data_IF_298225665257
#
_entry.id   IF_298225665257
#
_cell.length_a   1.000
_cell.length_b   1.000
_cell.length_c   1.000
_cell.angle_alpha   90.00
_cell.angle_beta   90.00
_cell.angle_gamma   90.00
#
_symmetry.space_group_name_H-M   'P 1'
#
loop_
_entity.id
_entity.type
_entity.pdbx_description
1 polymer ?
#
# COMPACT_ATOMS: atom_id res chain seq x y z
N UNK A 1 40.19 9.87 -5.43
CA UNK A 1 39.40 8.59 -6.19
C UNK A 1 39.58 7.17 -5.46
N UNK A 2 41.02 6.69 -5.18
CA UNK A 2 40.62 5.55 -4.59
C UNK A 2 39.95 5.52 -3.43
N UNK A 3 40.01 6.10 -2.69
CA UNK A 3 39.45 6.49 -0.93
C UNK A 3 37.65 6.57 -1.32
N UNK A 4 37.11 6.75 -2.19
CA UNK A 4 35.79 6.58 -2.59
C UNK A 4 35.41 5.67 -2.72
N UNK A 5 36.32 4.71 -3.84
CA UNK A 5 35.86 3.29 -4.37
C UNK A 5 36.00 2.28 -2.88
N UNK A 6 37.02 2.83 -2.04
CA UNK A 6 37.25 1.76 -0.72
C UNK A 6 35.88 1.64 -0.18
N UNK A 7 35.72 3.09 0.30
CA UNK A 7 34.18 3.43 1.09
C UNK A 7 33.39 2.86 0.47
N UNK A 8 32.63 2.75 -1.10
CA UNK A 8 31.72 2.17 -1.65
C UNK A 8 31.68 0.47 -1.64
N UNK A 9 32.95 0.24 -1.48
CA UNK A 9 33.42 -1.30 -1.18
C UNK A 9 32.71 -1.61 -0.04
N UNK A 10 33.54 -0.93 1.08
CA UNK A 10 33.11 -1.31 2.34
C UNK A 10 31.40 -1.44 2.65
N UNK A 11 31.02 0.08 2.66
CA UNK A 11 29.37 0.15 2.56
C UNK A 11 28.53 -1.25 1.54
N UNK A 12 28.82 -1.26 0.60
CA UNK A 12 28.33 -2.33 -0.49
C UNK A 12 28.68 -4.02 0.52
N UNK A 13 30.16 -4.40 1.07
CA UNK A 13 30.23 -5.46 1.87
C UNK A 13 29.50 -5.70 3.08
N UNK A 14 29.71 -4.35 3.76
CA UNK A 14 28.52 -4.36 5.04
C UNK A 14 27.17 -4.67 5.14
N UNK A 15 26.43 -3.90 3.76
CA UNK A 15 25.14 -4.07 3.52
C UNK A 15 25.00 -5.42 3.33
N UNK A 16 25.73 -6.94 2.60
CA UNK A 16 25.48 -7.61 1.82
C UNK A 16 25.87 -8.62 3.69
N UNK A 17 26.94 -8.61 4.62
CA UNK A 17 26.59 -9.00 5.52
C UNK A 17 25.51 -8.44 6.47
N UNK A 18 25.42 -7.88 6.73
CA UNK A 18 23.76 -7.38 6.95
C UNK A 18 22.73 -7.84 6.47
N UNK A 19 22.54 -7.61 5.75
CA UNK A 19 21.95 -8.37 4.61
C UNK A 19 21.66 -10.61 4.72
N UNK A 20 23.09 -10.69 4.78
CA UNK A 20 23.34 -12.30 5.07
C UNK A 20 22.82 -12.51 6.50
N UNK A 21 23.03 -11.56 7.30
CA UNK A 21 22.79 -12.06 9.06
C UNK A 21 21.44 -11.89 8.87
N UNK A 22 20.50 -11.32 8.12
CA UNK A 22 19.18 -11.27 8.10
C UNK A 22 18.20 -12.09 7.58
N UNK A 23 18.72 -12.93 6.40
CA UNK A 23 18.49 -14.11 5.88
C UNK A 23 17.67 -14.93 6.94
N UNK A 24 18.97 -15.07 7.88
CA UNK A 24 19.59 -15.42 9.04
C UNK A 24 18.39 -15.47 10.59
N UNK A 25 18.16 -13.92 10.36
CA UNK A 25 17.04 -13.98 11.53
C UNK A 25 15.13 -14.38 11.30
N UNK A 26 15.27 -15.04 10.20
CA UNK A 26 13.97 -14.88 9.36
C UNK A 26 12.86 -14.43 9.28
N UNK A 27 11.82 -14.35 8.23
CA UNK A 27 11.03 -13.12 8.32
C UNK A 27 10.53 -12.81 9.38
N UNK A 28 10.03 -11.95 10.05
CA UNK A 28 9.20 -11.48 11.21
C UNK A 28 7.83 -12.26 10.59
N UNK A 29 7.70 -12.97 11.74
CA UNK A 29 6.86 -14.20 11.07
C UNK A 29 5.76 -13.51 10.19
N UNK A 30 4.61 -14.42 9.36
CA UNK A 30 3.44 -14.20 8.75
C UNK A 30 2.73 -14.36 9.66
N UNK A 31 1.40 -12.87 10.04
CA UNK A 31 0.86 -13.11 11.30
C UNK A 31 0.27 -14.42 10.53
N UNK A 32 -0.42 -14.74 10.92
CA UNK A 32 -1.04 -15.95 10.62
C UNK A 32 -2.76 -15.65 10.23
N UNK A 33 -2.39 -15.78 9.02
CA UNK A 33 -3.60 -15.29 8.13
C UNK A 33 -5.31 -15.78 8.90
N UNK A 34 -6.23 -15.20 9.46
CA UNK A 34 -6.89 -15.77 9.46
C UNK A 34 -8.08 -16.56 9.04
N UNK A 35 -8.04 -17.85 8.63
CA UNK A 35 -8.45 -18.55 7.45
C UNK A 35 -10.04 -18.61 6.77
N UNK A 36 -11.13 -17.63 8.12
CA UNK A 36 -12.09 -17.30 7.61
C UNK A 36 -12.56 -16.16 8.61
N UNK A 37 -13.24 -15.58 8.11
CA UNK A 37 -13.75 -14.17 8.30
C UNK A 37 -15.41 -14.19 8.94
N UNK A 38 -16.21 -13.83 9.63
CA UNK A 38 -17.28 -13.19 9.41
C UNK A 38 -18.17 -13.22 8.06
N UNK A 39 -17.57 -12.40 7.78
CA UNK A 39 -17.87 -11.69 6.03
C UNK A 39 -17.91 -12.80 5.69
N UNK A 40 -16.94 -13.57 5.74
CA UNK A 40 -16.97 -14.78 4.34
C UNK A 40 -18.32 -15.16 4.03
N UNK A 41 -18.64 -16.09 5.03
CA UNK A 41 -19.74 -16.72 5.06
C UNK A 41 -21.10 -15.88 4.72
N UNK A 42 -21.26 -14.58 4.26
CA UNK A 42 -22.18 -13.23 3.88
C UNK A 42 -21.86 -13.33 2.69
N UNK A 43 -23.33 -12.80 1.99
CA UNK A 43 -23.37 -12.05 0.36
C UNK A 43 -23.26 -11.32 0.39
N UNK A 44 -22.69 -10.89 -1.04
CA UNK A 44 -21.84 -9.26 -1.10
C UNK A 44 -23.69 -8.66 -0.64
N UNK A 45 -24.42 -8.90 -0.87
CA UNK A 45 -25.51 -7.99 -0.12
C UNK A 45 -25.67 -7.55 1.09
N UNK A 46 -25.53 -8.71 1.88
CA UNK A 46 -25.00 -8.45 3.45
C UNK A 46 -24.28 -7.82 3.82
N UNK A 47 -22.69 -8.27 3.01
CA UNK A 47 -22.07 -7.34 3.45
C UNK A 47 -21.71 -5.85 2.94
N UNK A 48 -22.52 -5.37 1.76
CA UNK A 48 -22.95 -4.05 1.41
C UNK A 48 -24.08 -3.54 2.24
N UNK A 49 -24.74 -4.29 2.82
CA UNK A 49 -25.72 -3.77 3.88
C UNK A 49 -24.80 -3.47 4.95
N UNK A 50 -24.03 -4.00 5.61
CA UNK A 50 -23.06 -3.61 6.13
C UNK A 50 -22.10 -2.43 6.27
N UNK A 51 -21.83 -2.05 4.82
CA UNK A 51 -21.16 -0.49 4.53
C UNK A 51 -22.04 0.24 4.65
N UNK A 52 -23.93 -0.03 4.18
CA UNK A 52 -24.46 1.14 4.14
C UNK A 52 -24.79 1.56 5.44
N UNK A 53 -24.35 0.45 6.73
CA UNK A 53 -24.73 0.89 8.15
C UNK A 53 -23.80 1.73 8.79
N UNK A 54 -22.49 2.31 7.95
CA UNK A 54 -21.66 2.87 8.52
C UNK A 54 -21.89 4.58 8.14
N UNK A 55 -21.88 5.72 8.92
CA UNK A 55 -21.91 6.57 8.91
C UNK A 55 -21.36 7.00 7.83
N UNK A 56 -21.33 8.20 7.32
CA UNK A 56 -21.02 8.99 6.00
C UNK A 56 -19.47 9.99 6.55
N UNK A 57 -19.72 9.91 7.95
CA UNK A 57 -18.33 10.82 8.52
C UNK A 57 -17.19 9.70 8.90
N UNK A 58 -17.23 8.26 9.04
CA UNK A 58 -16.81 7.64 9.43
C UNK A 58 -15.78 7.41 8.12
N UNK A 59 -16.38 7.34 6.88
CA UNK A 59 -15.85 7.31 5.70
C UNK A 59 -14.77 8.14 5.44
N UNK A 60 -14.29 9.52 6.12
CA UNK A 60 -14.07 10.61 5.61
C UNK A 60 -13.22 10.89 6.95
N UNK A 61 -13.49 10.89 8.20
CA UNK A 61 -13.10 11.09 9.60
C UNK A 61 -11.38 11.28 9.88
N UNK A 62 -10.39 10.06 9.75
CA UNK A 62 -9.26 9.63 10.00
C UNK A 62 -8.85 8.74 8.35
N UNK A 63 -7.15 8.83 9.01
CA UNK A 63 -6.59 7.50 8.42
C UNK A 63 -6.71 5.97 8.57
N UNK A 64 -8.07 5.92 9.56
CA UNK A 64 -8.32 4.64 9.96
C UNK A 64 -10.24 4.36 8.94
N UNK A 65 -10.10 3.25 8.28
CA UNK A 65 -11.00 2.68 7.81
C UNK A 65 -12.07 1.92 8.92
N UNK A 66 -13.35 2.36 8.37
CA UNK A 66 -14.25 2.06 8.95
C UNK A 66 -14.71 0.53 9.63
N UNK A 67 -14.58 -0.19 10.55
CA UNK A 67 -14.89 -1.17 10.90
C UNK A 67 -16.23 -1.99 10.90
N UNK A 68 -16.27 -3.06 9.91
CA UNK A 68 -17.65 -3.63 9.98
C UNK A 68 -17.50 -4.63 11.06
N UNK A 69 -16.96 -5.01 11.27
CA UNK A 69 -17.02 -6.46 12.70
C UNK A 69 -15.70 -6.20 13.37
N UNK A 70 -15.32 -6.49 14.59
CA UNK A 70 -14.10 -6.74 15.70
C UNK A 70 -12.99 -6.29 14.94
N UNK A 71 -12.87 -7.62 13.68
CA UNK A 71 -11.47 -8.06 12.79
C UNK A 71 -11.50 -7.44 11.03
N UNK A 72 -13.05 -6.78 10.90
CA UNK A 72 -13.32 -6.44 9.54
C UNK A 72 -12.56 -5.13 9.31
N UNK A 73 -12.02 -4.25 8.33
CA UNK A 73 -12.37 -3.49 7.88
C UNK A 73 -12.97 -2.92 6.33
N UNK A 74 -13.68 -1.74 5.87
CA UNK A 74 -13.99 -1.70 4.49
C UNK A 74 -13.23 -0.23 4.50
N UNK A 75 -12.35 -0.18 2.87
CA UNK A 75 -12.18 1.07 2.63
C UNK A 75 -12.73 1.50 1.00
N UNK A 76 -13.56 3.04 1.02
CA UNK A 76 -13.60 3.32 0.14
C UNK A 76 -12.73 3.46 -0.96
N UNK A 77 -13.12 3.30 -1.70
CA UNK A 77 -12.10 3.90 -3.29
C UNK A 77 -12.76 4.16 -4.43
N UNK A 78 -12.03 4.57 -5.38
CA UNK A 78 -13.01 5.32 -6.60
C UNK A 78 -13.27 3.98 -7.47
N UNK A 79 -14.40 4.04 -8.06
CA UNK A 79 -15.25 2.67 -9.02
C UNK A 79 -14.41 3.52 -10.68
N UNK A 80 -13.82 2.10 -10.86
CA UNK A 80 -13.20 1.64 -12.33
C UNK A 80 -14.40 1.38 -12.89
N UNK A 81 -14.70 1.91 -13.91
CA UNK A 81 -15.50 0.80 -14.70
C UNK A 81 -16.01 -0.37 -15.37
N UNK A 82 -14.59 -0.95 -14.90
CA UNK A 82 -14.24 -2.06 -15.17
C UNK A 82 -12.83 -2.51 -14.28
N UNK A 83 -13.07 -4.19 -13.91
CA UNK A 83 -11.50 -4.33 -13.42
C UNK A 83 -11.35 -4.12 -11.58
N UNK A 84 -10.63 -4.67 -10.99
CA UNK A 84 -10.41 -4.24 -9.67
C UNK A 84 -10.00 -3.10 -9.26
N UNK A 85 -10.21 -2.16 -7.84
CA UNK A 85 -9.60 -1.18 -8.06
C UNK A 85 -8.22 -0.99 -7.66
N UNK A 86 -7.37 -0.05 -7.95
CA UNK A 86 -5.59 -0.52 -8.31
C UNK A 86 -5.22 -0.16 -6.85
N UNK A 87 -5.77 -0.35 -5.74
CA UNK A 87 -5.09 -0.96 -4.58
C UNK A 87 -5.30 -1.85 -4.18
N UNK A 88 -6.76 -2.77 -4.46
CA UNK A 88 -6.65 -4.31 -4.85
C UNK A 88 -5.57 -4.80 -5.33
N UNK A 89 -5.46 -4.19 -6.96
CA UNK A 89 -4.92 -4.95 -7.80
C UNK A 89 -3.11 -4.96 -6.98
N UNK A 90 -2.57 -3.85 -6.67
CA UNK A 90 -1.48 -3.69 -5.75
C UNK A 90 -1.50 -4.60 -4.40
N UNK A 91 -2.01 -4.71 -4.08
CA UNK A 91 -2.06 -5.74 -2.54
C UNK A 91 -2.16 -7.27 -2.96
N UNK A 92 -3.08 -7.83 -4.04
CA UNK A 92 -2.89 -8.69 -4.49
C UNK A 92 -1.80 -9.29 -5.01
N UNK A 93 -1.26 -8.33 -5.54
CA UNK A 93 0.29 -8.27 -6.41
C UNK A 93 1.43 -8.75 -5.40
N UNK A 94 1.55 -7.87 -4.48
CA UNK A 94 2.16 -7.87 -3.25
C UNK A 94 2.25 -9.11 -2.60
N UNK A 95 0.78 -9.55 -2.16
CA UNK A 95 0.48 -10.75 -1.31
C UNK A 95 1.44 -11.79 -2.26
N UNK A 96 1.15 -11.93 -3.40
CA UNK A 96 1.68 -12.83 -4.57
C UNK A 96 3.02 -13.25 -4.66
N UNK A 97 3.90 -11.94 -4.39
CA UNK A 97 5.07 -11.95 -5.21
C UNK A 97 6.07 -11.34 -3.90
N UNK A 98 5.73 -11.42 -2.60
CA UNK A 98 6.48 -11.15 -1.08
C UNK A 98 6.30 -11.77 -0.16
N UNK A 99 6.77 -11.70 0.96
CA UNK A 99 6.64 -12.02 2.36
C UNK A 99 6.26 -10.42 2.89
N UNK A 100 6.12 -9.21 1.92
CA UNK A 100 5.29 -8.63 3.28
C UNK A 100 3.86 -8.67 3.70
N UNK A 101 3.64 -8.54 5.04
CA UNK A 101 2.34 -8.72 5.39
C UNK A 101 1.45 -7.71 4.92
N UNK A 102 0.51 -8.17 4.29
CA UNK A 102 -0.56 -6.93 3.66
C UNK A 102 -1.96 -7.33 3.92
N UNK A 103 -2.57 -6.76 4.42
CA UNK A 103 -3.93 -7.23 4.76
C UNK A 103 -5.20 -7.85 3.91
N UNK A 104 -5.47 -9.19 3.72
CA UNK A 104 -5.93 -9.98 2.52
C UNK A 104 -7.64 -9.52 2.35
N UNK A 105 -7.91 -8.99 1.22
CA UNK A 105 -8.71 -9.13 0.72
C UNK A 105 -9.98 -10.13 0.66
N UNK A 106 -11.29 -9.64 1.97
CA UNK A 106 -12.22 -10.36 1.60
C UNK A 106 -13.33 -10.15 0.63
N UNK A 107 -13.73 -8.87 -0.05
CA UNK A 107 -14.25 -9.11 -0.59
C UNK A 107 -14.12 -7.52 -1.51
N UNK A 108 -14.62 -7.32 -2.60
CA UNK A 108 -14.61 -6.17 -3.14
C UNK A 108 -16.03 -5.84 -3.93
N UNK A 109 -16.82 -4.63 -3.39
CA UNK A 109 -18.24 -4.76 -3.65
C UNK A 109 -18.15 -2.94 -4.32
N UNK A 110 -19.76 -3.04 -4.86
CA UNK A 110 -19.86 -1.63 -5.90
C UNK A 110 -20.86 -1.13 -4.93
N UNK A 111 -20.07 0.45 -4.24
CA UNK A 111 -21.09 0.78 -3.11
C UNK A 111 -22.24 1.81 -4.63
N UNK A 112 -21.49 2.33 -5.40
CA UNK A 112 -22.46 3.00 -6.30
C UNK A 112 -21.39 3.31 -7.48
N UNK A 113 -22.38 4.47 -8.42
CA UNK A 113 -21.21 4.56 -9.67
C UNK A 113 -20.57 4.90 -9.73
N UNK A 114 -19.71 5.70 -8.50
CA UNK A 114 -18.57 6.51 -8.40
C UNK A 114 -17.75 5.81 -7.66
N UNK A 115 -18.45 5.05 -6.64
CA UNK A 115 -16.92 4.09 -5.68
C UNK A 115 -17.31 2.53 -5.26
N UNK A 116 -16.67 2.05 -4.96
CA UNK A 116 -16.64 0.55 -4.80
C UNK A 116 -15.88 0.86 -3.33
N UNK A 117 -15.72 -0.67 -2.78
CA UNK A 117 -15.41 -0.62 -0.55
C UNK A 117 -14.29 -2.01 -1.50
N UNK A 118 -13.03 -1.80 -0.54
CA UNK A 118 -12.23 -3.12 -0.45
C UNK A 118 -12.74 -3.37 1.16
N UNK A 119 -13.06 -4.84 1.19
CA UNK A 119 -12.93 -5.23 2.42
C UNK A 119 -12.10 -6.23 2.49
N UNK A 120 -11.39 -5.89 3.78
CA UNK A 120 -10.22 -6.92 4.18
C UNK A 120 -10.17 -6.62 5.50
N UNK A 121 -9.22 -7.30 5.96
CA UNK A 121 -8.70 -7.82 7.54
C UNK A 121 -7.97 -6.40 8.18
N UNK A 122 -8.80 -5.98 9.76
CA UNK A 122 -8.51 -5.31 10.41
C UNK A 122 -6.94 -6.11 11.10
N UNK A 123 -5.76 -5.14 10.62
CA UNK A 123 -4.59 -5.23 11.09
C UNK A 123 -4.49 -4.63 12.65
N UNK A 124 -4.55 -5.58 13.84
CA UNK A 124 -4.42 -5.03 15.01
C UNK A 124 -2.98 -4.22 15.16
N UNK A 125 -2.56 -3.00 15.68
CA UNK A 125 -1.31 -2.52 16.05
C UNK A 125 -1.60 -0.96 16.64
N UNK A 126 -0.56 -0.36 16.63
CA UNK A 126 -0.13 1.04 16.56
C UNK A 126 0.63 1.49 15.40
N UNK A 127 0.66 2.58 14.82
CA UNK A 127 1.30 3.18 13.75
C UNK A 127 2.81 3.04 14.36
N UNK A 128 3.55 3.21 13.07
CA UNK A 128 4.84 2.90 13.40
C UNK A 128 5.55 3.94 13.96
N UNK A 129 4.75 5.53 13.51
CA UNK A 129 5.00 6.56 14.12
C UNK A 129 5.04 6.81 15.82
N UNK A 130 3.56 5.99 15.97
CA UNK A 130 3.37 6.34 18.00
C UNK A 130 4.80 5.46 18.54
N UNK A 131 4.69 4.34 18.09
CA UNK A 131 5.84 2.77 18.14
C UNK A 131 7.17 3.48 18.67
N UNK A 132 7.58 4.36 17.47
CA UNK A 132 8.92 4.87 17.55
C UNK A 132 9.43 5.21 18.80
N UNK A 133 9.37 6.05 19.48
CA UNK A 133 9.81 6.88 20.66
C UNK A 133 9.39 5.92 21.41
N UNK A 134 9.32 5.01 21.96
CA UNK A 134 9.17 3.98 22.69
C UNK A 134 9.94 2.46 22.59
N UNK A 135 10.30 2.23 21.39
CA UNK A 135 11.26 1.40 20.98
C UNK A 135 12.40 1.35 21.77
N UNK A 136 13.35 0.58 22.17
CA UNK A 136 14.58 0.62 22.50
C UNK A 136 15.56 0.30 21.21
N UNK A 137 16.67 0.55 20.88
CA UNK A 137 17.73 0.36 19.89
C UNK A 137 17.84 -0.53 19.00
N UNK A 138 17.82 -1.77 19.45
CA UNK A 138 17.78 -2.53 18.84
C UNK A 138 16.24 -3.05 18.53
N UNK A 139 15.58 -2.46 18.43
CA UNK A 139 14.20 -2.73 18.19
C UNK A 139 13.84 -1.87 16.73
N UNK A 140 14.89 -0.62 16.66
CA UNK A 140 14.68 0.36 15.90
C UNK A 140 15.27 -0.48 14.76
N UNK A 141 16.80 -1.32 15.36
CA UNK A 141 17.33 -1.38 13.88
C UNK A 141 16.83 -2.55 13.67
N UNK A 142 15.96 -3.28 14.39
CA UNK A 142 15.58 -4.22 13.37
C UNK A 142 14.36 -3.95 12.26
N UNK A 143 13.56 -2.83 13.59
CA UNK A 143 12.58 -2.27 12.14
C UNK A 143 12.49 -1.44 11.16
N UNK A 144 14.11 -0.99 11.21
CA UNK A 144 14.42 -0.09 9.92
C UNK A 144 15.48 -1.16 9.27
N UNK A 145 15.59 -2.36 9.23
CA UNK A 145 15.85 -3.27 8.38
C UNK A 145 15.13 -4.27 8.21
N UNK A 146 13.88 -4.41 8.24
CA UNK A 146 12.42 -5.44 8.16
C UNK A 146 11.66 -4.13 7.37
N UNK A 147 12.01 -2.76 7.03
CA UNK A 147 11.34 -1.86 5.96
C UNK A 147 12.54 -2.16 5.30
N UNK A 148 13.61 -1.52 4.92
CA UNK A 148 14.93 -1.70 3.85
C UNK A 148 14.26 -3.24 2.79
N UNK A 149 14.03 -4.42 4.09
CA UNK A 149 14.04 -6.10 2.96
C UNK A 149 12.79 -5.28 2.65
N UNK A 150 11.51 -5.31 2.80
CA UNK A 150 10.53 -4.47 1.96
C UNK A 150 10.49 -4.01 0.80
N UNK A 151 11.42 -2.66 0.99
CA UNK A 151 11.49 -1.92 0.12
C UNK A 151 12.12 -2.45 -1.30
N UNK A 152 13.39 -3.65 -0.90
CA UNK A 152 13.77 -4.65 -1.78
C UNK A 152 13.07 -5.51 -2.47
N UNK A 153 12.30 -6.31 -1.53
CA UNK A 153 10.91 -7.23 -2.41
C UNK A 153 10.28 -6.06 -3.21
N UNK A 154 9.58 -5.12 -3.20
CA UNK A 154 8.97 -4.52 -3.45
C UNK A 154 9.68 -3.71 -4.95
N UNK A 155 10.85 -3.72 -4.81
CA UNK A 155 11.92 -2.91 -6.09
C UNK A 155 12.37 -4.32 -6.99
N UNK A 156 12.29 -5.44 -6.20
CA UNK A 156 12.29 -6.66 -7.03
C UNK A 156 11.22 -7.36 -7.98
N UNK A 157 10.07 -7.02 -7.72
CA UNK A 157 9.12 -6.78 -8.43
C UNK A 157 9.00 -6.68 -9.85
N UNK A 158 9.35 -7.71 -10.67
CA UNK A 158 9.65 -7.00 -12.06
C UNK A 158 8.46 -7.13 -13.25
N UNK A 159 8.06 -6.58 -14.06
CA UNK A 159 7.33 -7.09 -14.73
C UNK A 159 7.08 -5.82 -16.06
N UNK A 160 6.33 -6.25 -17.19
CA UNK A 160 6.81 -5.58 -18.59
C UNK A 160 6.51 -4.05 -18.31
N UNK A 161 5.04 -3.59 -17.41
CA UNK A 161 4.95 -2.09 -17.41
C UNK A 161 5.23 -1.27 -16.32
N UNK A 162 6.32 -2.04 -15.59
CA UNK A 162 6.75 -0.97 -14.32
C UNK A 162 7.80 -0.55 -14.14
N UNK A 163 7.71 0.22 -15.63
CA UNK A 163 8.46 1.54 -15.86
C UNK A 163 7.33 2.46 -16.51
N UNK A 164 5.91 2.37 -16.45
CA UNK A 164 5.02 2.93 -17.17
C UNK A 164 3.85 3.06 -15.56
N UNK A 165 3.38 4.33 -15.36
CA UNK A 165 2.79 4.57 -13.98
C UNK A 165 1.34 4.18 -14.50
N UNK A 166 0.85 3.13 -13.39
CA UNK A 166 0.02 2.42 -12.93
C UNK A 166 -0.63 0.94 -12.43
N UNK A 167 -1.59 0.32 -12.46
CA UNK A 167 -1.62 -1.00 -11.99
C UNK A 167 -0.74 -1.84 -12.85
N UNK A 168 0.09 -2.29 -12.00
CA UNK A 168 0.80 -3.47 -13.03
C UNK A 168 0.36 -4.89 -12.82
N UNK A 169 -1.09 -5.33 -14.04
CA UNK A 169 -1.76 -6.36 -14.49
C UNK A 169 -1.54 -6.63 -15.70
N UNK A 170 -1.30 -7.69 -16.74
CA UNK A 170 -1.52 -8.06 -17.62
C UNK A 170 -2.84 -8.09 -18.07
N UNK A 171 -3.20 -7.36 -19.17
CA UNK A 171 -4.29 -6.44 -20.07
C UNK A 171 -4.98 -5.34 -19.68
N UNK A 172 -4.33 -4.41 -18.35
CA UNK A 172 -5.01 -3.47 -17.96
C UNK A 172 -4.01 -2.17 -18.26
N UNK A 173 -4.54 -1.27 -18.94
CA UNK A 173 -4.02 -0.08 -19.57
C UNK A 173 -3.28 0.89 -18.45
N UNK A 174 -2.57 1.56 -18.69
CA UNK A 174 -2.06 2.75 -18.36
C UNK A 174 -2.71 3.58 -17.78
N UNK A 175 -3.29 4.00 -16.15
CA UNK A 175 -4.43 4.35 -15.60
C UNK A 175 -4.42 6.18 -15.54
N UNK A 176 -5.30 6.83 -15.52
CA UNK A 176 -5.25 8.24 -14.92
C UNK A 176 -5.23 8.60 -13.66
N UNK A 177 -4.83 9.18 -13.40
CA UNK A 177 -5.03 10.49 -12.09
C UNK A 177 -6.26 10.66 -11.90
N UNK A 178 -7.30 10.32 -11.41
CA UNK A 178 -8.20 11.10 -11.40
C UNK A 178 -8.44 11.92 -10.00
N UNK A 179 -9.12 13.42 -9.99
CA UNK A 179 -9.08 13.95 -8.97
C UNK A 179 -8.21 14.24 -7.38
N UNK A 180 -6.99 13.75 -8.00
CA UNK A 180 -5.92 14.02 -7.18
C UNK A 180 -6.06 14.94 -5.88
N UNK A 181 -6.20 14.80 -4.56
CA UNK A 181 -6.00 15.82 -3.83
C UNK A 181 -4.72 15.48 -2.53
N UNK A 182 -3.76 14.64 -3.22
CA UNK A 182 -2.67 14.38 -2.29
C UNK A 182 -2.19 15.14 -1.71
N UNK A 183 -1.81 16.46 -2.69
CA UNK A 183 -1.11 18.02 -2.15
C UNK A 183 -2.32 19.09 -1.84
N UNK A 184 -3.15 19.17 -1.44
CA UNK A 184 -3.98 20.10 -1.13
C UNK A 184 -5.21 20.02 -1.66
N UNK A 185 -6.20 21.15 -2.52
CA UNK A 185 -7.27 21.03 -3.59
C UNK A 185 -6.95 19.82 -4.38
N UNK A 186 -8.74 19.29 -4.62
CA UNK A 186 -8.85 18.66 -5.68
C UNK A 186 -7.77 18.90 -7.43
N UNK A 187 -7.26 18.39 -7.58
CA UNK A 187 -6.75 18.99 -9.11
C UNK A 187 -7.59 18.20 -10.32
N UNK A 188 -7.34 18.45 -11.42
CA UNK A 188 -7.86 17.94 -11.99
C UNK A 188 -7.52 16.81 -12.56
N UNK A 189 -8.30 15.85 -13.43
CA UNK A 189 -7.98 14.16 -14.03
C UNK A 189 -6.55 14.77 -14.71
N UNK A 190 -5.41 13.71 -14.69
CA UNK A 190 -4.46 13.80 -15.76
C UNK A 190 -4.10 12.64 -15.47
N UNK A 191 -3.24 12.00 -16.72
CA UNK A 191 -2.29 11.22 -17.68
C UNK A 191 -3.21 10.59 -18.45
N UNK A 192 -3.25 9.17 -18.92
CA UNK A 192 -2.30 8.14 -18.60
C UNK A 192 -0.54 9.01 -18.75
N UNK A 193 0.25 8.65 -17.57
CA UNK A 193 1.86 9.31 -17.76
C UNK A 193 2.41 7.87 -18.73
N UNK A 194 3.18 8.68 -19.44
CA UNK A 194 4.08 7.86 -20.51
C UNK A 194 4.98 7.11 -19.42
N UNK A 195 6.00 7.85 -18.74
CA UNK A 195 6.94 7.67 -17.79
C UNK A 195 6.58 7.97 -16.67
N UNK A 196 7.56 7.55 -15.43
CA UNK A 196 7.60 7.48 -13.93
C UNK A 196 7.52 9.24 -13.82
N UNK A 197 9.21 9.70 -14.44
CA UNK A 197 8.79 11.20 -14.28
C UNK A 197 7.98 11.64 -14.64
N UNK A 198 7.47 12.04 -15.66
CA UNK A 198 5.96 13.02 -15.86
C UNK A 198 5.03 12.59 -14.87
N UNK A 199 5.04 11.24 -14.00
CA UNK A 199 4.31 11.51 -12.93
C UNK A 199 4.78 12.21 -11.58
N UNK A 200 5.85 11.92 -11.50
CA UNK A 200 7.06 12.54 -10.89
C UNK A 200 6.80 13.98 -10.84
N UNK A 201 7.05 14.68 -11.98
CA UNK A 201 6.93 16.13 -12.14
C UNK A 201 5.62 16.27 -11.67
N UNK A 202 4.53 15.58 -12.12
CA UNK A 202 3.05 16.20 -11.47
C UNK A 202 3.18 16.08 -10.82
N UNK A 203 3.23 15.56 -9.37
CA UNK A 203 3.31 15.44 -8.14
C UNK A 203 3.89 16.46 -7.59
N UNK A 204 5.23 16.53 -7.79
CA UNK A 204 6.19 17.53 -7.29
C UNK A 204 5.77 18.89 -7.95
N UNK A 205 5.12 19.38 -8.83
CA UNK A 205 4.73 20.67 -8.98
C UNK A 205 3.59 21.32 -8.13
N UNK A 206 2.74 19.76 -7.87
CA UNK A 206 1.68 20.07 -6.39
C UNK A 206 1.75 19.72 -5.64
N UNK A 207 2.84 19.62 -5.03
CA UNK A 207 3.30 19.57 -3.49
C UNK A 207 4.16 20.98 -4.04
N UNK A 208 4.54 21.84 -4.81
CA UNK A 208 5.00 22.99 -4.71
C UNK A 208 4.04 24.27 -4.75
N UNK A 209 3.32 24.10 -5.21
CA UNK A 209 2.57 24.67 -5.25
C UNK A 209 1.35 24.58 -3.97
N UNK A 210 1.33 23.76 -3.44
CA UNK A 210 0.16 23.40 -2.09
C UNK A 210 1.36 24.36 -0.99
N UNK A 211 2.65 24.31 -0.91
CA UNK A 211 3.65 24.79 -0.05
C UNK A 211 3.72 26.12 -0.45
N UNK A 212 3.19 26.84 -1.22
CA UNK A 212 2.56 28.17 -1.21
C UNK A 212 1.45 28.78 -1.18
N UNK A 213 0.34 28.13 -0.75
CA UNK A 213 -0.94 28.57 -0.18
C UNK A 213 -0.97 28.30 0.92
#
# INVERSE_FOLDING_TARGET
MIAQFIRAFFYAAVIAVVDALLASFGPIGRLPYRNSADVDHKTDDEVLSLCYSVADDDWTSSGCPPRLTSDVVAKRVPRLPAGWPSEALAQDLIKNRTNIPVPPIRHILNLNPYASVIVMDYIPGITLAAAWPTMGLWQKIRTAITLRSYVRQLRSITHARSKIPGPVLDGEEPGKCFASCIFGPIRPTKGPFATSDELIRFFNNGMDQAALA
#
